data_IF_449541834579
#
_entry.id   IF_449541834579
#
_cell.length_a   1.000
_cell.length_b   1.000
_cell.length_c   1.000
_cell.angle_alpha   90.00
_cell.angle_beta   90.00
_cell.angle_gamma   90.00
#
_symmetry.space_group_name_H-M   'P 1'
#
loop_
_entity.id
_entity.type
_entity.pdbx_description
1 polymer ?
#
# COMPACT_ATOMS: atom_id res chain seq x y z
N UNK A 1 18.30 14.07 -42.60
CA UNK A 1 17.52 13.35 -41.23
C UNK A 1 18.76 13.11 -40.18
N UNK A 2 19.46 14.29 -39.53
CA UNK A 2 20.94 13.89 -38.86
C UNK A 2 21.10 15.26 -37.73
N UNK A 3 20.67 16.13 -37.33
CA UNK A 3 20.78 17.44 -36.53
C UNK A 3 20.72 17.02 -34.86
N UNK A 4 19.62 16.78 -35.09
CA UNK A 4 18.79 16.73 -33.56
C UNK A 4 18.88 15.55 -32.81
N UNK A 5 20.06 14.44 -33.34
CA UNK A 5 20.06 13.28 -32.75
C UNK A 5 21.38 13.21 -32.26
N UNK A 6 22.37 14.28 -32.51
CA UNK A 6 23.65 14.45 -32.12
C UNK A 6 23.41 15.72 -30.77
N UNK A 7 22.21 16.47 -30.97
CA UNK A 7 22.61 17.24 -29.48
C UNK A 7 21.64 16.47 -28.64
N UNK A 8 20.95 15.32 -28.57
CA UNK A 8 20.33 15.33 -27.71
C UNK A 8 21.53 13.58 -26.88
N UNK A 9 22.36 13.15 -27.82
CA UNK A 9 23.61 12.93 -27.51
C UNK A 9 24.64 13.16 -26.51
N UNK A 10 25.03 15.11 -26.34
CA UNK A 10 25.25 15.12 -26.14
C UNK A 10 25.37 16.07 -24.15
N UNK A 11 24.13 15.61 -24.23
CA UNK A 11 23.38 15.96 -23.00
C UNK A 11 22.96 14.88 -21.74
N UNK A 12 24.20 13.39 -22.32
CA UNK A 12 23.73 12.54 -21.40
C UNK A 12 25.20 12.16 -21.40
N UNK A 13 25.87 12.69 -21.25
CA UNK A 13 28.01 12.17 -20.70
C UNK A 13 28.71 13.37 -20.42
N UNK A 14 29.26 13.36 -19.43
CA UNK A 14 30.28 14.02 -18.62
C UNK A 14 29.42 15.02 -17.36
N UNK A 15 28.72 14.33 -16.34
CA UNK A 15 28.84 14.87 -14.72
C UNK A 15 30.34 13.45 -14.45
N UNK A 16 31.24 15.18 -14.89
CA UNK A 16 32.52 13.82 -14.23
C UNK A 16 32.47 13.61 -12.96
N UNK A 17 33.54 12.63 -12.52
CA UNK A 17 33.29 11.89 -10.84
C UNK A 17 33.85 12.57 -10.18
N UNK A 18 34.32 14.26 -10.40
CA UNK A 18 34.69 15.17 -9.56
C UNK A 18 33.42 15.89 -9.09
N UNK A 19 32.40 16.04 -10.19
CA UNK A 19 31.54 17.18 -9.76
C UNK A 19 30.27 16.48 -9.21
N UNK A 20 30.40 14.86 -9.07
CA UNK A 20 29.80 14.14 -7.79
C UNK A 20 30.20 14.36 -6.67
N UNK A 21 31.31 14.18 -6.80
CA UNK A 21 32.26 14.40 -5.39
C UNK A 21 32.24 15.66 -4.43
N UNK A 22 31.75 16.88 -5.48
CA UNK A 22 31.68 17.76 -4.93
C UNK A 22 29.89 18.65 -4.49
N UNK A 23 29.46 17.55 -4.50
CA UNK A 23 27.81 17.73 -4.39
C UNK A 23 27.96 16.90 -2.99
N UNK A 24 28.83 15.58 -3.23
CA UNK A 24 28.30 14.71 -1.76
C UNK A 24 29.63 15.55 -0.66
N UNK A 25 30.04 16.41 -0.62
CA UNK A 25 31.23 16.93 0.55
C UNK A 25 29.42 17.99 1.27
N UNK A 26 29.02 18.64 0.85
CA UNK A 26 27.72 19.60 0.78
C UNK A 26 27.20 19.68 1.84
N UNK A 27 26.75 17.95 2.57
CA UNK A 27 25.71 18.03 3.39
C UNK A 27 26.20 17.21 4.88
N UNK A 28 27.06 18.12 5.36
CA UNK A 28 27.42 18.12 7.12
C UNK A 28 26.24 18.31 7.49
N UNK A 29 25.88 17.29 8.81
CA UNK A 29 24.85 17.39 9.69
C UNK A 29 25.39 18.05 10.81
N UNK A 30 25.18 18.84 11.57
CA UNK A 30 25.54 19.54 13.01
C UNK A 30 26.07 18.77 13.84
N UNK A 31 26.79 17.50 13.67
CA UNK A 31 26.91 16.64 14.58
C UNK A 31 28.06 15.77 14.72
N UNK A 32 28.69 16.46 13.06
CA UNK A 32 30.10 15.76 12.81
C UNK A 32 30.33 14.29 12.63
N UNK A 33 29.77 13.62 12.42
CA UNK A 33 29.44 12.35 11.90
C UNK A 33 29.42 12.01 10.64
N UNK A 34 29.93 10.99 10.04
CA UNK A 34 30.06 10.50 8.69
C UNK A 34 28.50 10.08 8.42
N UNK A 35 27.75 10.35 7.75
CA UNK A 35 26.51 9.87 6.58
C UNK A 35 26.77 8.49 6.00
N UNK A 36 27.14 6.89 6.62
CA UNK A 36 27.13 6.17 6.00
C UNK A 36 26.10 5.98 4.76
N UNK A 37 26.96 6.00 3.59
CA UNK A 37 26.02 5.66 2.60
C UNK A 37 25.41 4.05 2.74
N UNK A 38 23.98 3.99 3.35
CA UNK A 38 23.40 2.40 3.02
C UNK A 38 23.03 2.45 1.54
N UNK A 39 23.60 1.24 1.64
CA UNK A 39 23.49 0.45 0.13
C UNK A 39 22.02 0.26 0.44
N UNK A 40 21.32 0.38 -0.79
CA UNK A 40 20.01 -0.64 -1.24
C UNK A 40 19.76 -2.17 -0.67
N UNK A 41 18.55 -2.26 -0.39
CA UNK A 41 18.46 -3.79 -0.15
C UNK A 41 18.55 -4.49 1.11
N UNK A 42 18.86 -3.63 2.53
CA UNK A 42 18.61 -4.33 3.40
C UNK A 42 17.38 -5.20 3.74
N UNK A 43 17.72 -6.88 4.13
CA UNK A 43 16.92 -7.45 4.64
C UNK A 43 16.79 -7.08 6.10
N UNK A 44 15.71 -6.45 6.27
CA UNK A 44 14.83 -6.25 7.14
C UNK A 44 14.92 -7.07 8.35
N UNK A 45 16.13 -7.03 9.08
CA UNK A 45 16.51 -8.36 10.56
C UNK A 45 15.14 -7.93 11.34
N UNK A 46 14.15 -7.20 11.41
CA UNK A 46 13.14 -7.47 11.76
C UNK A 46 12.67 -8.64 12.37
N UNK A 47 12.04 -9.00 13.37
CA UNK A 47 11.54 -10.54 13.89
C UNK A 47 10.27 -10.64 12.99
N UNK A 48 10.24 -12.02 12.17
CA UNK A 48 8.86 -12.37 11.36
C UNK A 48 8.42 -12.46 12.54
N UNK A 49 6.94 -11.85 12.12
CA UNK A 49 5.82 -11.88 13.10
C UNK A 49 5.60 -13.68 13.38
N UNK A 50 5.49 -13.81 14.86
CA UNK A 50 5.60 -15.38 15.06
C UNK A 50 4.14 -15.81 14.37
N UNK A 51 3.56 -15.35 13.94
CA UNK A 51 2.17 -16.06 12.95
C UNK A 51 2.39 -16.69 11.80
N UNK A 52 3.61 -16.06 11.32
CA UNK A 52 4.44 -17.15 9.98
C UNK A 52 4.67 -18.59 11.04
N UNK A 53 4.09 -19.06 11.84
CA UNK A 53 4.70 -19.88 12.32
C UNK A 53 3.34 -20.64 12.93
N UNK A 54 2.44 -20.21 13.17
CA UNK A 54 0.99 -20.75 12.69
C UNK A 54 0.12 -21.97 12.14
N UNK A 55 0.52 -23.14 12.59
CA UNK A 55 0.34 -24.46 11.43
C UNK A 55 -0.84 -24.28 12.24
N UNK A 56 -1.24 -24.00 13.18
CA UNK A 56 -3.17 -23.97 13.31
C UNK A 56 -3.98 -23.54 12.80
N UNK A 57 -4.79 -24.02 11.35
CA UNK A 57 -5.73 -22.81 11.13
C UNK A 57 -6.95 -22.96 11.84
N UNK A 58 -7.06 -22.12 12.43
CA UNK A 58 -8.53 -21.90 13.06
C UNK A 58 -9.87 -22.09 12.41
N UNK A 59 -10.76 -22.82 12.64
CA UNK A 59 -12.02 -22.96 11.96
C UNK A 59 -12.62 -22.34 12.55
N UNK A 60 -12.45 -21.31 13.11
CA UNK A 60 -13.52 -20.69 13.78
C UNK A 60 -14.06 -19.33 12.56
N UNK A 61 -13.69 -19.05 11.60
CA UNK A 61 -14.37 -18.48 10.49
C UNK A 61 -14.72 -16.72 10.91
N UNK A 62 -13.89 -16.10 11.62
CA UNK A 62 -13.77 -15.29 12.44
C UNK A 62 -12.45 -14.49 11.35
N UNK A 63 -12.97 -13.10 11.15
CA UNK A 63 -11.74 -12.16 10.54
C UNK A 63 -10.67 -11.95 11.75
N UNK A 64 -10.93 -12.32 13.13
CA UNK A 64 -9.63 -11.75 13.89
C UNK A 64 -9.49 -13.42 14.90
N UNK A 65 -8.18 -13.22 15.77
CA UNK A 65 -8.10 -13.98 16.45
C UNK A 65 -6.64 -14.03 16.27
N UNK A 66 -6.50 -15.18 17.40
CA UNK A 66 -4.46 -15.52 17.04
C UNK A 66 -3.98 -16.66 16.18
N UNK A 67 -4.75 -17.16 15.44
CA UNK A 67 -4.99 -17.96 14.29
C UNK A 67 -5.25 -17.28 13.45
N UNK A 68 -4.33 -17.81 12.08
CA UNK A 68 -5.28 -17.52 10.90
C UNK A 68 -5.97 -18.54 10.14
N UNK A 69 -7.41 -18.00 10.09
CA UNK A 69 -8.38 -18.97 9.33
C UNK A 69 -7.88 -19.21 8.39
N UNK A 70 -8.54 -20.86 7.60
CA UNK A 70 -8.24 -21.40 6.59
C UNK A 70 -8.65 -19.95 5.13
N UNK A 71 -9.56 -19.93 5.40
CA UNK A 71 -10.30 -18.88 4.49
C UNK A 71 -9.09 -17.66 4.24
N UNK A 72 -8.99 -17.30 2.59
CA UNK A 72 -8.26 -16.26 2.00
C UNK A 72 -8.55 -15.44 2.86
N UNK A 73 -7.36 -14.56 2.88
CA UNK A 73 -6.71 -12.91 3.61
C UNK A 73 -5.51 -12.66 3.21
N UNK A 74 -5.41 -11.47 3.39
CA UNK A 74 -4.59 -10.99 2.49
C UNK A 74 -3.08 -11.28 3.32
N UNK A 75 -2.94 -12.20 4.14
CA UNK A 75 -1.47 -13.41 4.21
C UNK A 75 -1.14 -14.38 3.67
N UNK A 76 -2.31 -14.98 3.31
CA UNK A 76 -2.44 -16.33 2.83
C UNK A 76 -2.34 -16.39 1.25
N UNK A 77 -2.97 -14.89 0.28
CA UNK A 77 -3.35 -14.96 -0.94
C UNK A 77 -2.16 -15.21 -1.81
N UNK A 78 -0.87 -15.77 -1.91
CA UNK A 78 0.42 -15.51 -2.68
C UNK A 78 0.12 -14.68 -3.54
N UNK A 79 0.37 -13.01 -2.83
CA UNK A 79 0.64 -11.82 -3.29
C UNK A 79 0.73 -10.75 -2.39
N UNK A 80 0.37 -9.73 -2.91
CA UNK A 80 0.42 -8.02 -2.17
C UNK A 80 -0.82 -8.26 -1.46
N UNK A 81 -0.94 -7.14 -0.63
CA UNK A 81 -2.07 -6.93 -0.10
C UNK A 81 -2.99 -5.99 -0.99
N UNK A 82 -2.44 -5.59 -1.85
CA UNK A 82 -3.01 -4.45 -2.55
C UNK A 82 -3.46 -5.46 -3.95
N UNK A 83 -2.53 -6.11 -4.62
CA UNK A 83 -3.04 -7.62 -5.63
C UNK A 83 -4.73 -8.46 -5.09
N UNK A 84 -4.22 -8.46 -3.61
CA UNK A 84 -5.31 -9.28 -2.57
C UNK A 84 -6.65 -8.74 -3.01
N UNK A 85 -6.72 -7.14 -2.21
CA UNK A 85 -8.30 -6.65 -2.64
C UNK A 85 -8.74 -6.00 -3.69
N UNK A 86 -7.45 -5.60 -4.85
CA UNK A 86 -7.63 -5.68 -5.97
C UNK A 86 -8.59 -6.61 -6.65
N UNK A 87 -7.76 -7.69 -6.59
CA UNK A 87 -8.79 -9.27 -7.01
C UNK A 87 -10.05 -9.19 -6.65
N UNK A 88 -10.37 -9.11 -5.17
CA UNK A 88 -11.92 -8.96 -4.55
C UNK A 88 -12.30 -8.37 -5.07
N UNK A 89 -11.91 -7.00 -5.54
CA UNK A 89 -12.89 -5.67 -6.00
C UNK A 89 -13.33 -6.14 -7.57
N UNK A 90 -12.22 -6.69 -8.70
CA UNK A 90 -12.45 -7.06 -10.06
C UNK A 90 -13.60 -8.34 -10.02
N UNK A 91 -13.29 -9.30 -8.71
CA UNK A 91 -13.94 -10.70 -8.82
C UNK A 91 -15.91 -10.47 -8.10
N UNK A 92 -15.95 -9.83 -7.22
CA UNK A 92 -16.97 -9.37 -6.18
C UNK A 92 -17.84 -8.42 -6.35
N UNK A 93 -17.61 -7.37 -7.44
CA UNK A 93 -17.84 -6.02 -7.43
C UNK A 93 -17.52 -5.75 -8.97
N UNK A 94 -18.12 -6.62 -10.01
CA UNK A 94 -17.60 -5.71 -11.37
C UNK A 94 -18.49 -4.85 -11.88
N UNK A 95 -19.70 -3.92 -11.27
CA UNK A 95 -20.63 -3.73 -11.83
C UNK A 95 -20.11 -1.85 -10.99
N UNK A 96 -19.07 -1.77 -10.36
CA UNK A 96 -17.91 -0.53 -10.49
C UNK A 96 -16.84 -0.56 -10.98
N UNK A 97 -16.80 1.02 -11.64
CA UNK A 97 -14.80 1.69 -11.85
C UNK A 97 -14.54 1.81 -10.58
N UNK A 98 -13.33 0.91 -10.57
CA UNK A 98 -12.39 1.51 -8.89
C UNK A 98 -11.33 2.00 -9.81
N UNK A 99 -10.85 2.82 -9.07
CA UNK A 99 -9.75 3.55 -9.21
C UNK A 99 -8.82 4.02 -7.92
N UNK A 100 -7.58 4.02 -8.38
CA UNK A 100 -6.44 3.90 -6.99
C UNK A 100 -5.76 4.76 -7.00
N UNK A 101 -5.52 5.20 -5.87
CA UNK A 101 -4.82 6.49 -5.12
C UNK A 101 -3.55 5.98 -4.40
N UNK A 102 -2.51 5.74 -4.36
CA UNK A 102 -1.19 4.84 -3.64
C UNK A 102 -0.25 6.59 -2.92
N UNK A 103 -0.60 6.23 -1.51
CA UNK A 103 -0.05 6.97 -0.80
C UNK A 103 1.69 6.57 -1.00
N UNK A 104 2.17 8.24 -0.79
CA UNK A 104 3.71 8.32 -0.94
C UNK A 104 4.59 6.99 -0.15
N UNK A 105 4.30 6.12 0.89
CA UNK A 105 4.82 5.21 1.36
C UNK A 105 4.78 3.83 0.95
N UNK A 106 3.57 3.62 -0.24
CA UNK A 106 2.92 2.54 -0.41
C UNK A 106 2.34 1.99 0.60
N UNK A 107 2.54 1.85 1.89
CA UNK A 107 2.07 1.35 3.33
C UNK A 107 0.95 1.90 3.00
N UNK A 108 -0.01 2.42 2.24
CA UNK A 108 -1.13 3.07 1.82
C UNK A 108 -1.73 2.63 0.80
N UNK A 109 -3.36 2.49 0.59
CA UNK A 109 -4.17 2.73 -0.98
C UNK A 109 -5.42 2.74 -0.47
N UNK A 110 -5.91 3.92 -1.65
CA UNK A 110 -7.38 4.44 -1.53
C UNK A 110 -7.65 4.30 -2.51
N UNK A 111 -8.83 3.13 -2.77
CA UNK A 111 -9.62 3.11 -3.44
C UNK A 111 -11.07 3.40 -3.86
N UNK A 112 -11.46 4.22 -5.06
CA UNK A 112 -12.72 5.16 -5.08
C UNK A 112 -13.56 3.79 -5.87
N UNK A 113 -14.72 3.69 -5.39
CA UNK A 113 -15.81 2.97 -6.21
C UNK A 113 -16.34 3.58 -6.78
N UNK A 114 -17.08 3.77 -8.28
CA UNK A 114 -17.90 4.41 -9.10
C UNK A 114 -18.51 4.10 -9.89
N UNK A 115 -20.35 4.23 -9.87
CA UNK A 115 -21.42 3.90 -10.90
C UNK A 115 -21.96 4.70 -11.10
N UNK A 116 -22.00 4.56 -12.88
CA UNK A 116 -22.80 5.85 -13.97
C UNK A 116 -22.24 7.39 -13.45
N UNK A 117 -20.42 7.54 -12.99
CA UNK A 117 -19.72 8.70 -12.73
C UNK A 117 -20.17 8.96 -11.90
N UNK A 118 -20.87 8.44 -10.66
CA UNK A 118 -21.01 9.03 -9.41
C UNK A 118 -20.00 7.79 -8.18
N UNK A 119 -19.43 8.84 -7.72
CA UNK A 119 -18.88 7.87 -6.48
C UNK A 119 -19.44 7.29 -5.31
N UNK A 120 -19.78 6.22 -5.58
CA UNK A 120 -20.26 4.85 -3.78
C UNK A 120 -19.69 4.63 -3.07
N UNK A 121 -18.45 4.48 -3.29
CA UNK A 121 -17.57 4.24 -2.19
C UNK A 121 -16.14 4.30 -1.83
N UNK A 122 -15.42 5.07 -0.81
CA UNK A 122 -14.06 5.21 -0.64
C UNK A 122 -13.82 4.08 0.21
N UNK A 123 -12.36 2.92 -0.30
CA UNK A 123 -11.84 1.76 0.54
C UNK A 123 -10.43 2.12 0.82
N UNK A 124 -10.08 2.75 2.35
CA UNK A 124 -8.64 3.11 2.39
C UNK A 124 -8.29 1.62 2.93
N UNK A 125 -7.15 1.37 2.48
CA UNK A 125 -6.24 -0.02 3.02
C UNK A 125 -4.95 1.12 3.46
N UNK A 126 -4.21 0.73 4.68
CA UNK A 126 -3.42 0.88 5.77
C UNK A 126 -2.61 0.37 6.50
N UNK A 127 -1.10 1.25 6.91
CA UNK A 127 -0.78 0.55 8.15
C UNK A 127 -1.10 0.97 8.90
N UNK A 128 -1.06 -0.15 10.10
CA UNK A 128 -1.42 0.58 11.60
C UNK A 128 -1.70 1.88 12.34
N UNK A 129 -0.22 2.35 11.94
CA UNK A 129 0.43 3.56 12.85
C UNK A 129 0.14 4.78 12.10
N UNK A 130 -0.71 4.48 10.82
CA UNK A 130 -0.91 5.52 10.09
C UNK A 130 -1.71 6.40 10.33
N UNK A 131 -1.55 7.79 10.39
CA UNK A 131 -2.81 9.23 11.15
C UNK A 131 -3.32 8.88 9.96
N UNK A 132 -4.69 8.60 9.97
CA UNK A 132 -5.79 8.86 9.08
C UNK A 132 -7.43 9.44 9.23
N UNK A 133 -6.78 10.38 9.12
CA UNK A 133 -8.02 11.36 9.41
C UNK A 133 -8.95 12.06 8.36
N UNK A 134 -8.11 12.29 7.61
CA UNK A 134 -8.61 14.09 6.58
C UNK A 134 -9.29 13.13 5.32
N UNK A 135 -9.13 11.54 5.01
CA UNK A 135 -10.00 11.10 3.70
C UNK A 135 -11.27 10.76 4.54
N UNK A 136 -11.19 10.48 5.48
CA UNK A 136 -12.63 10.41 6.41
C UNK A 136 -13.74 10.99 6.12
N UNK A 137 -13.02 12.24 6.99
CA UNK A 137 -13.43 13.67 7.07
C UNK A 137 -14.04 14.41 5.80
N UNK A 138 -13.25 14.31 4.60
CA UNK A 138 -13.49 14.54 3.31
C UNK A 138 -14.40 13.76 2.95
N UNK A 139 -14.79 12.18 2.74
CA UNK A 139 -15.81 11.57 1.98
C UNK A 139 -17.11 11.85 3.03
N UNK A 140 -17.06 12.09 4.43
CA UNK A 140 -17.98 12.43 5.29
C UNK A 140 -18.88 13.58 4.78
N UNK A 141 -18.18 14.47 4.38
CA UNK A 141 -18.27 16.48 3.77
C UNK A 141 -19.17 16.27 3.04
N UNK A 142 -18.62 14.82 1.76
CA UNK A 142 -19.43 14.53 0.48
C UNK A 142 -20.50 13.41 0.55
N UNK A 143 -20.64 12.96 2.02
CA UNK A 143 -21.92 12.25 1.87
C UNK A 143 -21.64 10.96 1.33
N UNK A 144 -20.68 10.77 0.94
CA UNK A 144 -19.50 9.19 0.47
C UNK A 144 -19.47 8.28 1.64
N UNK A 145 -19.73 7.06 1.34
CA UNK A 145 -19.82 5.86 2.48
C UNK A 145 -17.73 5.65 2.35
N UNK A 146 -17.03 5.52 3.38
CA UNK A 146 -16.06 5.07 3.54
C UNK A 146 -15.88 3.66 4.45
N UNK A 147 -14.64 2.90 4.19
CA UNK A 147 -14.22 1.99 4.81
C UNK A 147 -12.95 1.92 4.95
N UNK A 148 -12.44 1.33 6.36
CA UNK A 148 -11.19 1.16 6.28
C UNK A 148 -10.81 -0.06 6.98
N UNK A 149 -9.46 -0.58 6.10
CA UNK A 149 -8.94 -1.72 6.94
C UNK A 149 -7.24 -1.68 6.94
N UNK A 150 -6.79 -2.67 8.02
CA UNK A 150 -5.19 -2.28 7.78
C UNK A 150 -4.53 -4.09 7.25
N UNK A 151 -3.62 -3.46 6.86
CA UNK A 151 -2.64 -4.67 6.02
C UNK A 151 -1.99 -5.44 7.10
N UNK A 152 -1.51 -4.99 8.32
CA UNK A 152 -0.61 -4.92 9.02
C UNK A 152 -0.75 -5.72 10.58
N UNK A 153 -2.55 -5.11 10.73
CA UNK A 153 -3.05 -5.39 12.35
C UNK A 153 -3.00 -6.59 12.87
N UNK A 154 -1.85 -6.82 13.80
CA UNK A 154 -1.77 -8.06 14.46
C UNK A 154 -3.58 -8.92 14.98
N UNK A 155 -3.37 -10.71 14.18
CA UNK A 155 -4.15 -10.70 14.61
C UNK A 155 -5.56 -10.22 13.88
N UNK A 156 -5.58 -9.11 13.08
CA UNK A 156 -7.00 -9.08 12.03
C UNK A 156 -6.76 -9.42 10.76
N UNK A 157 -7.20 -10.60 10.11
CA UNK A 157 -7.44 -11.15 9.12
C UNK A 157 -8.19 -10.68 8.39
N UNK A 158 -7.66 -10.43 7.47
CA UNK A 158 -8.99 -9.11 6.15
C UNK A 158 -9.43 -10.84 5.47
N UNK A 159 -10.49 -11.40 6.20
CA UNK A 159 -11.22 -12.67 5.22
C UNK A 159 -11.96 -12.17 3.98
N UNK A 160 -12.05 -12.62 2.85
CA UNK A 160 -12.54 -12.43 1.84
C UNK A 160 -14.08 -12.33 2.33
N UNK A 161 -15.00 -13.07 2.81
CA UNK A 161 -16.24 -13.26 3.40
C UNK A 161 -16.86 -11.86 3.91
N UNK A 162 -15.84 -11.16 5.07
CA UNK A 162 -15.29 -9.94 5.35
C UNK A 162 -15.70 -8.76 4.88
N UNK A 163 -14.52 -8.60 3.85
CA UNK A 163 -14.37 -7.78 3.22
C UNK A 163 -15.45 -7.57 2.35
N UNK A 164 -16.06 -8.56 1.97
CA UNK A 164 -17.01 -8.46 0.97
C UNK A 164 -18.55 -7.94 1.32
N UNK A 165 -18.59 -8.46 2.54
CA UNK A 165 -19.49 -8.11 3.50
C UNK A 165 -19.91 -6.73 3.69
N UNK A 166 -18.50 -6.49 4.45
CA UNK A 166 -18.93 -4.69 5.03
C UNK A 166 -18.81 -3.85 3.68
N UNK A 167 -18.03 -3.92 1.96
CA UNK A 167 -17.99 -3.49 0.78
C UNK A 167 -20.09 -3.58 0.16
N UNK A 168 -20.60 -4.52 0.66
CA UNK A 168 -22.09 -4.67 0.21
C UNK A 168 -23.06 -3.90 1.11
N UNK A 169 -22.60 -4.16 2.28
CA UNK A 169 -23.38 -2.79 3.53
C UNK A 169 -23.11 -1.48 3.09
N UNK A 170 -21.64 -1.00 2.56
CA UNK A 170 -21.64 0.08 2.68
C UNK A 170 -22.38 0.87 1.29
N UNK A 171 -21.89 0.09 0.08
CA UNK A 171 -22.74 0.51 -1.44
C UNK A 171 -24.10 0.60 -1.79
N UNK A 172 -24.78 0.06 -0.56
CA UNK A 172 -26.33 -0.31 -0.60
C UNK A 172 -26.40 -1.36 -1.75
#
# INVERSE_FOLDING_TARGET
MGFLKNLLRKASKEISQEEAAKISAKFEDMTGKPIETRTAFGEDDRPVPSWEQGTGSSNNGLPYGPEAPFEENQFNFNGTYQEYFENIFAEDFPEFQVSKEEGFTGRRAAYTFTSGGVKRLVVEILYEGSGVYKLRDECRRQGVPYLRFYHDHAGWWNLRSYVKDRIRKAVG
#
